data_IF_165639572294
#
_entry.id   IF_165639572294
#
_cell.length_a   1.000
_cell.length_b   1.000
_cell.length_c   1.000
_cell.angle_alpha   90.00
_cell.angle_beta   90.00
_cell.angle_gamma   90.00
#
_symmetry.space_group_name_H-M   'P 1'
#
loop_
_entity.id
_entity.type
_entity.pdbx_description
1 polymer ?
2 polymer ?
3 non-polymer ?
4 water ?
#
# COMPACT_ATOMS: atom_id res chain seq x y z
N UNK A 4 16.76 19.23 -25.02
CA UNK A 4 16.41 18.41 -23.80
C UNK A 4 17.64 18.63 -22.91
N UNK A 5 18.24 19.78 -23.12
CA UNK A 5 19.53 20.03 -22.61
C UNK A 5 19.73 20.57 -21.21
N UNK A 6 18.86 21.48 -20.78
CA UNK A 6 18.85 22.03 -19.39
C UNK A 6 17.36 22.23 -18.99
N UNK A 7 17.02 22.59 -17.73
CA UNK A 7 15.55 22.80 -17.42
C UNK A 7 14.97 23.93 -18.30
N UNK A 8 15.82 24.93 -18.57
CA UNK A 8 15.49 26.08 -19.46
C UNK A 8 14.98 25.69 -20.85
N UNK A 9 15.16 24.44 -21.27
CA UNK A 9 14.45 23.97 -22.45
C UNK A 9 13.13 23.26 -22.09
N UNK A 10 12.77 23.31 -20.81
CA UNK A 10 11.42 22.88 -20.42
C UNK A 10 10.44 24.00 -20.17
N UNK A 11 9.23 23.81 -20.64
CA UNK A 11 8.11 24.52 -20.06
C UNK A 11 7.72 23.80 -18.80
N UNK A 12 7.17 24.56 -17.88
CA UNK A 12 6.65 24.02 -16.66
C UNK A 12 5.69 22.85 -17.01
N UNK A 13 4.75 23.09 -17.89
CA UNK A 13 3.79 22.03 -18.20
C UNK A 13 4.53 20.73 -18.63
N UNK A 14 5.59 20.92 -19.38
CA UNK A 14 6.46 19.85 -19.89
C UNK A 14 7.20 19.15 -18.78
N UNK A 15 7.89 19.91 -17.91
CA UNK A 15 8.63 19.30 -16.84
C UNK A 15 7.71 18.57 -15.82
N UNK A 16 6.48 19.08 -15.64
CA UNK A 16 5.47 18.41 -14.84
C UNK A 16 5.07 17.05 -15.39
N UNK A 17 4.95 16.96 -16.71
CA UNK A 17 4.68 15.70 -17.35
C UNK A 17 5.90 14.75 -17.13
N UNK A 18 7.08 15.33 -17.17
CA UNK A 18 8.23 14.48 -16.91
C UNK A 18 8.03 13.89 -15.51
N UNK A 19 7.73 14.72 -14.50
CA UNK A 19 7.68 14.28 -13.08
C UNK A 19 6.44 13.40 -12.87
N UNK A 20 5.49 13.50 -13.75
CA UNK A 20 4.25 12.76 -13.52
C UNK A 20 4.43 11.34 -13.99
N UNK A 21 5.18 11.20 -15.10
CA UNK A 21 5.68 9.90 -15.63
C UNK A 21 6.61 9.23 -14.60
N UNK A 22 7.70 9.88 -14.19
CA UNK A 22 8.54 9.34 -13.12
C UNK A 22 7.69 8.65 -12.01
N UNK A 23 6.96 9.42 -11.22
CA UNK A 23 6.06 8.95 -10.15
C UNK A 23 4.88 7.98 -10.50
N UNK A 24 4.79 7.48 -11.70
CA UNK A 24 3.81 6.46 -12.00
C UNK A 24 4.55 5.16 -12.36
N UNK A 25 4.73 4.27 -11.40
CA UNK A 25 5.18 2.95 -11.72
C UNK A 25 4.03 2.42 -12.48
N UNK A 26 4.26 1.58 -13.45
CA UNK A 26 3.24 1.31 -14.44
C UNK A 26 3.53 1.97 -15.75
N UNK A 27 4.04 3.17 -15.70
CA UNK A 27 4.29 3.93 -16.89
C UNK A 27 5.70 3.79 -17.46
N UNK A 28 6.64 3.38 -16.65
CA UNK A 28 7.96 3.09 -17.17
C UNK A 28 8.43 1.68 -16.93
N UNK A 29 9.10 1.13 -17.94
CA UNK A 29 9.96 0.00 -17.72
C UNK A 29 11.05 0.53 -16.76
N UNK A 30 11.97 -0.34 -16.30
CA UNK A 30 13.02 0.05 -15.32
C UNK A 30 14.20 0.66 -16.04
N UNK A 31 14.48 0.14 -17.24
CA UNK A 31 15.58 0.75 -17.97
C UNK A 31 15.18 2.20 -18.45
N UNK A 32 13.89 2.36 -18.80
CA UNK A 32 13.36 3.75 -19.06
C UNK A 32 13.46 4.59 -17.81
N UNK A 33 13.07 4.05 -16.65
CA UNK A 33 13.07 4.83 -15.37
C UNK A 33 14.43 5.38 -14.97
N UNK A 34 15.44 4.54 -15.17
CA UNK A 34 16.83 4.78 -14.79
C UNK A 34 17.20 6.07 -15.48
N UNK A 35 16.81 6.18 -16.74
CA UNK A 35 17.26 7.32 -17.50
C UNK A 35 16.41 8.58 -17.26
N UNK A 36 15.10 8.47 -17.03
CA UNK A 36 14.31 9.66 -16.63
C UNK A 36 14.83 10.13 -15.24
N UNK A 37 15.16 9.17 -14.36
CA UNK A 37 15.63 9.63 -13.06
C UNK A 37 16.99 10.38 -13.14
N UNK A 38 17.88 9.91 -14.06
CA UNK A 38 19.25 10.48 -14.17
C UNK A 38 19.05 11.86 -14.72
N UNK A 39 18.39 11.94 -15.88
CA UNK A 39 17.88 13.20 -16.41
C UNK A 39 17.34 14.24 -15.35
N UNK A 40 16.36 13.78 -14.54
CA UNK A 40 15.72 14.61 -13.56
C UNK A 40 16.75 15.32 -12.59
N UNK A 41 17.62 14.52 -12.00
CA UNK A 41 18.77 15.00 -11.25
C UNK A 41 19.62 16.02 -12.04
N UNK A 42 19.78 15.78 -13.32
CA UNK A 42 20.75 16.54 -14.01
C UNK A 42 20.07 17.87 -14.28
N UNK A 43 18.77 17.84 -14.61
CA UNK A 43 18.03 19.05 -14.95
C UNK A 43 17.92 19.95 -13.73
N UNK A 44 17.65 19.33 -12.61
CA UNK A 44 17.25 20.00 -11.42
C UNK A 44 18.49 20.45 -10.70
N UNK A 45 19.59 19.68 -10.78
CA UNK A 45 20.88 20.01 -10.09
C UNK A 45 20.64 20.28 -8.64
N UNK A 46 19.51 19.73 -8.18
CA UNK A 46 19.22 19.57 -6.75
C UNK A 46 20.16 18.60 -6.06
N UNK A 47 20.68 18.96 -4.87
CA UNK A 47 21.58 18.02 -4.23
C UNK A 47 20.84 16.76 -3.61
N UNK A 48 19.52 16.80 -3.35
CA UNK A 48 18.76 15.55 -3.07
C UNK A 48 18.53 14.62 -4.29
N UNK A 49 18.93 14.98 -5.53
CA UNK A 49 18.55 14.10 -6.69
C UNK A 49 17.21 13.38 -6.48
N UNK A 50 17.19 12.05 -6.58
CA UNK A 50 15.89 11.30 -6.61
C UNK A 50 15.28 11.10 -5.22
N UNK A 51 16.04 11.42 -4.20
CA UNK A 51 15.49 11.54 -2.91
C UNK A 51 14.25 12.41 -2.91
N UNK A 52 14.26 13.48 -3.68
CA UNK A 52 13.11 14.36 -3.73
C UNK A 52 11.87 13.57 -4.07
N UNK A 53 11.99 12.49 -4.83
CA UNK A 53 10.86 11.77 -5.37
C UNK A 53 10.48 10.60 -4.40
N UNK A 54 11.46 9.83 -3.94
CA UNK A 54 11.22 8.62 -3.21
C UNK A 54 11.49 8.72 -1.69
N UNK A 55 12.35 9.67 -1.26
CA UNK A 55 12.68 9.79 0.17
C UNK A 55 12.50 11.16 0.68
N UNK A 56 11.24 11.68 0.67
CA UNK A 56 10.98 13.08 0.99
C UNK A 56 10.90 13.27 2.49
N UNK A 57 11.27 14.48 2.93
CA UNK A 57 11.11 14.92 4.33
C UNK A 57 9.61 14.97 4.67
N UNK A 58 9.24 14.71 5.91
CA UNK A 58 7.82 14.57 6.24
C UNK A 58 7.12 15.90 6.06
N UNK A 59 5.91 15.85 5.51
CA UNK A 59 5.19 17.08 5.18
C UNK A 59 5.79 17.93 4.06
N UNK A 60 6.55 17.31 3.15
CA UNK A 60 6.99 17.87 1.89
C UNK A 60 5.92 17.48 0.88
N UNK A 61 5.58 18.30 -0.11
CA UNK A 61 4.49 17.82 -0.87
C UNK A 61 5.11 16.97 -1.96
N UNK A 62 4.95 15.65 -1.86
CA UNK A 62 5.59 14.77 -2.76
C UNK A 62 4.71 14.33 -4.00
N UNK A 63 3.79 15.19 -4.43
CA UNK A 63 3.00 14.93 -5.62
C UNK A 63 3.86 15.43 -6.74
N UNK A 64 3.60 15.00 -7.99
CA UNK A 64 4.31 15.63 -9.12
C UNK A 64 4.45 17.14 -9.04
N UNK A 65 3.34 17.86 -9.07
CA UNK A 65 3.34 19.37 -8.91
C UNK A 65 4.07 19.80 -7.66
N UNK A 66 3.97 19.04 -6.57
CA UNK A 66 4.76 19.41 -5.38
C UNK A 66 6.27 19.13 -5.59
N UNK A 67 6.63 18.16 -6.40
CA UNK A 67 8.06 18.01 -6.57
C UNK A 67 8.59 19.13 -7.49
N UNK A 68 7.91 19.34 -8.64
CA UNK A 68 8.11 20.49 -9.50
C UNK A 68 8.04 21.84 -8.76
N UNK A 69 7.22 21.93 -7.73
CA UNK A 69 7.26 23.18 -6.96
C UNK A 69 8.62 23.33 -6.24
N UNK A 70 8.95 22.43 -5.32
CA UNK A 70 10.16 22.63 -4.56
C UNK A 70 11.41 22.85 -5.46
N UNK A 71 11.35 22.34 -6.69
CA UNK A 71 12.42 22.47 -7.67
C UNK A 71 12.45 23.95 -8.20
N UNK A 72 11.35 24.33 -8.84
CA UNK A 72 11.04 25.72 -9.16
C UNK A 72 11.55 26.65 -8.05
N UNK A 73 11.29 26.33 -6.79
CA UNK A 73 11.62 27.30 -5.74
C UNK A 73 13.09 27.30 -5.37
N UNK A 74 13.67 26.11 -5.13
CA UNK A 74 15.08 25.97 -4.81
C UNK A 74 15.95 26.69 -5.85
N UNK A 75 15.62 26.44 -7.13
CA UNK A 75 16.35 27.01 -8.25
C UNK A 75 16.29 28.57 -8.30
N UNK A 76 15.08 29.15 -8.17
CA UNK A 76 14.93 30.62 -8.16
C UNK A 76 15.62 31.24 -6.93
N UNK A 77 15.64 30.47 -5.85
CA UNK A 77 16.17 30.93 -4.59
C UNK A 77 17.70 31.02 -4.69
N UNK A 78 18.23 30.25 -5.65
CA UNK A 78 19.65 30.09 -5.79
C UNK A 78 20.08 30.79 -7.05
N UNK A 79 19.24 31.71 -7.51
CA UNK A 79 19.44 32.39 -8.77
C UNK A 79 19.88 31.52 -9.96
N UNK A 80 19.51 30.24 -9.99
CA UNK A 80 19.77 29.46 -11.21
C UNK A 80 18.61 29.72 -12.19
N UNK A 81 18.70 29.31 -13.46
CA UNK A 81 17.59 29.56 -14.45
C UNK A 81 16.25 28.76 -14.25
N UNK A 82 15.15 29.19 -14.87
CA UNK A 82 13.83 28.59 -14.66
C UNK A 82 13.29 28.04 -15.95
N UNK A 83 12.00 27.82 -16.03
CA UNK A 83 11.52 27.21 -17.25
C UNK A 83 11.34 28.21 -18.42
N UNK A 84 11.31 27.66 -19.61
CA UNK A 84 10.87 28.34 -20.79
C UNK A 84 9.45 28.88 -20.57
N UNK A 85 9.23 30.13 -20.98
CA UNK A 85 8.00 30.90 -20.74
C UNK A 85 8.13 31.74 -19.44
N UNK B 17 7.66 -22.28 -3.82
CA UNK B 17 7.08 -22.22 -2.42
C UNK B 17 8.07 -21.67 -1.37
N UNK B 18 7.53 -20.94 -0.38
CA UNK B 18 8.37 -20.13 0.47
C UNK B 18 8.24 -20.60 1.88
N UNK B 19 9.30 -20.56 2.67
CA UNK B 19 9.14 -20.92 4.09
C UNK B 19 9.85 -19.99 5.00
N UNK B 20 9.66 -20.15 6.27
CA UNK B 20 10.53 -19.47 7.19
C UNK B 20 9.64 -18.71 8.08
N UNK B 21 10.21 -18.33 9.20
CA UNK B 21 9.56 -17.59 10.23
C UNK B 21 9.81 -16.11 10.03
N UNK B 22 10.86 -15.78 9.28
CA UNK B 22 11.43 -14.43 9.31
C UNK B 22 11.70 -13.91 10.74
N UNK B 23 11.93 -12.61 10.89
CA UNK B 23 12.05 -12.00 12.24
C UNK B 23 11.09 -10.81 12.52
N UNK B 24 10.91 -10.52 13.82
CA UNK B 24 10.16 -9.25 14.02
C UNK B 24 11.02 -8.00 13.83
N UNK B 25 10.36 -6.89 13.37
CA UNK B 25 11.07 -5.61 13.02
C UNK B 25 10.66 -4.27 13.65
N UNK B 26 11.53 -3.28 13.64
CA UNK B 26 11.16 -2.04 14.31
C UNK B 26 10.62 -1.07 13.26
N UNK B 27 10.22 0.14 13.63
CA UNK B 27 9.51 0.97 12.68
C UNK B 27 10.52 1.80 11.84
N UNK B 28 11.79 1.50 12.07
CA UNK B 28 12.88 1.80 11.17
C UNK B 28 13.60 0.51 10.68
N UNK B 29 12.82 -0.42 10.10
CA UNK B 29 13.27 -1.73 9.52
C UNK B 29 14.49 -1.73 8.56
N UNK B 30 14.46 -0.91 7.53
CA UNK B 30 15.56 -0.79 6.60
C UNK B 30 16.84 -0.02 7.08
N UNK B 31 16.82 0.64 8.21
CA UNK B 31 18.03 1.32 8.67
C UNK B 31 19.27 0.41 8.69
N UNK B 32 19.00 -0.89 8.74
CA UNK B 32 20.01 -1.91 9.01
C UNK B 32 20.53 -2.43 7.67
N UNK B 33 20.01 -1.88 6.56
CA UNK B 33 20.18 -2.52 5.24
C UNK B 33 21.51 -2.25 4.53
N UNK B 34 22.38 -1.47 5.19
CA UNK B 34 23.69 -1.20 4.63
C UNK B 34 24.85 -1.77 5.42
N UNK B 35 24.55 -2.81 6.18
CA UNK B 35 25.57 -3.44 7.03
C UNK B 35 25.27 -4.91 7.22
N UNK B 36 26.35 -5.67 7.44
CA UNK B 36 26.29 -7.07 7.76
C UNK B 36 25.39 -7.69 6.77
N UNK B 37 24.38 -8.47 7.17
CA UNK B 37 23.63 -9.17 6.13
C UNK B 37 22.31 -8.46 5.91
N UNK B 38 22.24 -7.24 6.45
CA UNK B 38 21.11 -6.37 6.13
C UNK B 38 19.90 -6.54 6.99
N UNK B 39 18.72 -6.59 6.37
CA UNK B 39 17.45 -6.52 7.14
C UNK B 39 16.67 -7.80 6.95
N UNK B 40 16.21 -8.42 8.04
CA UNK B 40 15.50 -9.72 7.87
C UNK B 40 14.19 -9.54 7.07
N UNK B 41 13.70 -10.59 6.43
CA UNK B 41 12.32 -10.67 6.08
C UNK B 41 11.54 -10.49 7.39
N UNK B 42 10.57 -9.53 7.45
CA UNK B 42 9.64 -9.35 8.60
C UNK B 42 8.76 -10.61 8.90
N UNK B 43 8.48 -10.96 10.17
CA UNK B 43 7.59 -12.14 10.51
C UNK B 43 6.25 -12.14 9.87
N UNK B 44 5.68 -10.94 9.87
CA UNK B 44 4.36 -10.78 9.34
C UNK B 44 4.33 -10.97 7.83
N UNK B 45 5.37 -10.55 7.11
CA UNK B 45 5.43 -10.75 5.64
C UNK B 45 5.66 -12.26 5.37
N UNK B 46 6.44 -12.87 6.26
CA UNK B 46 6.66 -14.31 6.21
C UNK B 46 5.32 -15.12 6.33
N UNK B 47 4.62 -14.98 7.45
CA UNK B 47 3.18 -15.32 7.53
C UNK B 47 2.41 -15.22 6.17
N UNK B 48 2.43 -14.08 5.47
CA UNK B 48 1.68 -13.86 4.25
C UNK B 48 2.18 -14.68 3.10
N UNK B 49 3.51 -14.88 3.05
CA UNK B 49 4.14 -15.46 1.87
C UNK B 49 4.15 -16.96 1.88
N UNK B 50 4.32 -17.61 3.03
CA UNK B 50 4.27 -19.08 2.95
C UNK B 50 2.82 -19.60 2.75
N UNK B 51 1.83 -18.69 2.71
CA UNK B 51 0.51 -18.95 2.08
C UNK B 51 0.48 -18.63 0.53
N UNK B 52 1.62 -18.65 -0.18
CA UNK B 52 1.63 -18.20 -1.60
C UNK B 52 2.01 -19.06 -2.87
N UNK B 53 3.12 -19.80 -2.96
CA UNK B 53 3.41 -20.39 -4.32
C UNK B 53 4.09 -19.37 -5.25
N UNK B 54 5.24 -19.72 -5.85
CA UNK B 54 5.91 -18.73 -6.72
C UNK B 54 6.43 -19.37 -7.96
N UNK B 55 6.85 -18.58 -8.94
CA UNK B 55 7.07 -19.21 -10.23
C UNK B 55 8.48 -18.98 -10.62
N UNK B 56 9.18 -18.20 -9.83
CA UNK B 56 10.58 -17.97 -10.06
C UNK B 56 10.98 -17.28 -8.79
N UNK B 57 12.26 -16.97 -8.62
CA UNK B 57 12.66 -16.14 -7.49
C UNK B 57 12.32 -14.66 -7.81
N UNK B 58 11.96 -14.38 -9.07
CA UNK B 58 11.59 -13.03 -9.45
C UNK B 58 10.15 -12.81 -9.08
N UNK B 59 9.35 -13.84 -9.29
CA UNK B 59 7.99 -13.80 -8.92
C UNK B 59 7.93 -13.65 -7.41
N UNK B 60 8.94 -14.21 -6.74
CA UNK B 60 8.96 -14.18 -5.27
C UNK B 60 9.21 -12.79 -4.83
N UNK B 61 10.14 -12.16 -5.51
CA UNK B 61 10.67 -10.84 -5.19
C UNK B 61 9.51 -9.83 -5.29
N UNK B 62 8.77 -9.96 -6.40
CA UNK B 62 7.54 -9.22 -6.68
C UNK B 62 6.58 -9.25 -5.54
N UNK B 63 6.20 -10.45 -5.05
CA UNK B 63 5.11 -10.58 -4.04
C UNK B 63 5.58 -10.20 -2.66
N UNK B 64 6.89 -10.32 -2.45
CA UNK B 64 7.45 -9.89 -1.24
C UNK B 64 7.28 -8.33 -1.16
N UNK B 65 7.48 -7.65 -2.31
CA UNK B 65 7.46 -6.19 -2.21
C UNK B 65 6.02 -5.69 -2.14
N UNK B 66 5.19 -6.26 -3.00
CA UNK B 66 3.76 -6.30 -2.89
C UNK B 66 3.17 -6.33 -1.48
N UNK B 67 3.64 -7.24 -0.65
CA UNK B 67 3.13 -7.37 0.68
C UNK B 67 3.73 -6.34 1.65
N UNK B 68 4.98 -5.96 1.41
CA UNK B 68 5.59 -5.04 2.35
C UNK B 68 4.75 -3.83 2.24
N UNK B 69 4.16 -3.61 1.07
CA UNK B 69 3.49 -2.35 0.87
C UNK B 69 2.02 -2.38 1.37
N UNK B 70 1.45 -3.57 1.61
CA UNK B 70 0.14 -3.72 2.30
C UNK B 70 0.24 -3.90 3.84
N UNK B 71 1.46 -4.01 4.36
CA UNK B 71 1.50 -4.28 5.80
C UNK B 71 1.50 -2.95 6.56
N UNK B 72 0.43 -2.62 7.36
CA UNK B 72 0.37 -1.35 8.13
C UNK B 72 1.74 -0.89 8.61
N UNK B 73 2.53 -1.80 9.12
CA UNK B 73 3.66 -1.37 9.88
C UNK B 73 4.87 -1.24 9.02
N UNK B 74 4.80 -1.79 7.84
CA UNK B 74 5.96 -1.75 6.95
C UNK B 74 5.64 -0.62 6.01
N UNK B 75 4.46 -0.60 5.42
CA UNK B 75 4.19 0.48 4.50
C UNK B 75 4.37 1.89 5.13
N UNK B 76 4.08 2.08 6.39
CA UNK B 76 4.34 3.40 6.95
C UNK B 76 5.79 3.88 6.79
N UNK B 77 6.74 3.00 6.51
CA UNK B 77 8.14 3.45 6.55
C UNK B 77 8.67 3.89 5.23
N UNK B 78 7.86 3.68 4.16
CA UNK B 78 8.12 4.14 2.81
C UNK B 78 7.21 5.31 2.37
N UNK B 79 7.78 6.15 1.49
CA UNK B 79 7.09 7.22 0.80
C UNK B 79 6.05 6.63 -0.14
N UNK B 80 5.12 7.46 -0.54
CA UNK B 80 4.09 7.13 -1.48
C UNK B 80 4.68 6.66 -2.75
N UNK B 81 5.81 7.23 -3.16
CA UNK B 81 6.25 6.90 -4.52
C UNK B 81 6.94 5.57 -4.48
N UNK B 82 7.53 5.27 -3.30
CA UNK B 82 8.00 3.88 -3.11
C UNK B 82 6.87 2.88 -2.94
N UNK B 83 5.77 3.25 -2.26
CA UNK B 83 4.64 2.30 -2.13
C UNK B 83 3.99 2.17 -3.53
N UNK B 84 3.82 3.27 -4.24
CA UNK B 84 3.45 3.11 -5.65
C UNK B 84 4.24 2.02 -6.43
N UNK B 85 5.57 2.00 -6.29
CA UNK B 85 6.41 0.96 -6.98
C UNK B 85 6.19 -0.46 -6.45
N UNK B 86 6.21 -0.64 -5.12
CA UNK B 86 5.94 -1.99 -4.43
C UNK B 86 4.57 -2.61 -4.76
N UNK B 87 3.51 -1.84 -4.63
CA UNK B 87 2.26 -2.17 -5.31
C UNK B 87 2.42 -3.02 -6.57
N UNK B 88 3.33 -2.66 -7.45
CA UNK B 88 3.39 -3.40 -8.73
C UNK B 88 4.59 -4.35 -8.77
N UNK B 89 5.24 -4.53 -7.65
CA UNK B 89 6.31 -5.54 -7.64
C UNK B 89 7.73 -5.02 -7.64
N UNK B 90 7.90 -3.75 -7.92
CA UNK B 90 9.21 -3.24 -8.03
C UNK B 90 9.73 -2.84 -6.63
N UNK B 91 11.04 -2.92 -6.54
CA UNK B 91 11.73 -2.83 -5.24
C UNK B 91 11.82 -1.36 -4.90
N UNK B 92 11.72 -1.03 -3.61
CA UNK B 92 11.69 0.41 -3.47
C UNK B 92 13.11 0.95 -3.82
N UNK B 93 13.18 2.16 -4.34
CA UNK B 93 14.41 2.93 -4.58
C UNK B 93 15.17 3.27 -3.28
N UNK B 94 16.47 3.18 -3.24
CA UNK B 94 17.24 3.64 -2.09
C UNK B 94 17.42 5.11 -2.06
N UNK B 95 17.85 5.67 -0.93
CA UNK B 95 18.42 7.02 -0.91
C UNK B 95 19.60 7.03 -1.94
N UNK B 96 19.78 8.15 -2.66
CA UNK B 96 20.79 8.24 -3.76
C UNK B 96 22.18 7.83 -3.27
N UNK B 97 22.58 8.28 -2.09
CA UNK B 97 23.85 7.84 -1.54
C UNK B 97 24.14 6.30 -1.54
N UNK B 98 23.13 5.43 -1.52
CA UNK B 98 23.31 4.00 -1.32
C UNK B 98 23.25 3.30 -2.68
N UNK B 99 23.15 4.10 -3.72
CA UNK B 99 23.10 3.68 -5.11
C UNK B 99 24.51 3.08 -5.51
N UNK B 100 24.51 2.06 -6.38
CA UNK B 100 25.74 1.80 -7.12
C UNK B 100 25.50 1.47 -8.60
N UNK B 101 26.01 2.35 -9.46
CA UNK B 101 25.85 2.20 -10.90
C UNK B 101 24.37 2.30 -11.24
N UNK B 102 23.90 1.36 -12.07
CA UNK B 102 22.47 1.16 -12.40
C UNK B 102 21.70 0.22 -11.42
N UNK B 103 22.13 0.24 -10.16
CA UNK B 103 21.49 -0.46 -9.09
C UNK B 103 21.08 0.54 -8.08
N UNK B 104 19.77 0.77 -8.06
CA UNK B 104 19.25 1.93 -7.35
C UNK B 104 18.19 1.51 -6.31
N UNK B 105 17.60 0.36 -6.51
CA UNK B 105 16.61 -0.08 -5.60
C UNK B 105 17.20 -1.05 -4.58
N UNK B 106 16.54 -1.17 -3.40
CA UNK B 106 16.88 -2.27 -2.46
C UNK B 106 16.83 -3.71 -3.06
N UNK B 107 17.68 -4.61 -2.54
CA UNK B 107 17.95 -5.88 -3.16
C UNK B 107 17.75 -7.05 -2.14
N UNK B 108 17.38 -8.22 -2.68
CA UNK B 108 17.28 -9.41 -1.81
C UNK B 108 18.52 -10.30 -1.91
N UNK B 109 19.16 -10.54 -0.78
CA UNK B 109 20.33 -11.40 -0.67
C UNK B 109 19.88 -12.81 -0.14
N UNK B 110 20.21 -13.84 -0.93
CA UNK B 110 19.99 -15.25 -0.60
C UNK B 110 21.29 -15.76 0.00
N UNK B 111 21.34 -15.98 1.30
CA UNK B 111 22.48 -16.66 1.93
C UNK B 111 22.60 -18.18 1.66
N UNK B 112 21.73 -18.81 0.86
CA UNK B 112 22.07 -20.14 0.30
C UNK B 112 21.56 -20.54 -1.09
N UNK B 113 22.26 -21.47 -1.76
CA UNK B 113 21.63 -21.62 -3.08
C UNK B 113 20.22 -22.16 -2.95
CA UNK B 120 12.62 -23.23 -2.65
C UNK B 120 12.89 -22.38 -1.39
N UNK B 121 12.05 -21.38 -1.16
CA UNK B 121 12.47 -20.10 -0.63
C UNK B 121 12.59 -19.92 0.93
N UNK B 122 13.75 -20.29 1.46
CA UNK B 122 13.87 -20.23 2.91
C UNK B 122 14.04 -18.77 3.23
N UNK B 123 13.03 -18.18 3.87
CA UNK B 123 13.02 -16.77 4.16
C UNK B 123 13.91 -16.46 5.31
N UNK B 124 14.42 -17.51 5.92
CA UNK B 124 15.20 -17.28 7.11
C UNK B 124 16.64 -16.99 6.74
N UNK B 125 16.89 -17.20 5.44
CA UNK B 125 18.20 -16.91 4.87
C UNK B 125 18.07 -15.95 3.76
N UNK B 126 17.02 -15.11 3.82
CA UNK B 126 16.85 -14.07 2.87
C UNK B 126 16.82 -12.73 3.62
N UNK B 127 17.71 -11.83 3.24
CA UNK B 127 17.56 -10.53 3.84
C UNK B 127 17.46 -9.40 2.79
N UNK B 128 17.31 -8.16 3.27
CA UNK B 128 17.24 -6.98 2.37
C UNK B 128 18.50 -6.19 2.51
N UNK B 129 19.03 -5.74 1.40
CA UNK B 129 20.33 -5.02 1.34
C UNK B 129 20.35 -3.90 0.29
N UNK B 130 21.04 -2.83 0.61
CA UNK B 130 21.36 -1.76 -0.37
C UNK B 130 22.35 -2.33 -1.38
N UNK B 131 22.23 -1.85 -2.63
CA UNK B 131 23.22 -2.20 -3.67
C UNK B 131 24.73 -2.24 -3.27
N UNK B 132 25.23 -1.32 -2.48
CA UNK B 132 26.68 -1.25 -2.18
C UNK B 132 27.05 -2.36 -1.22
N UNK B 133 26.20 -2.53 -0.21
CA UNK B 133 26.30 -3.69 0.71
C UNK B 133 26.15 -5.08 0.05
N UNK B 134 25.20 -5.24 -0.86
CA UNK B 134 25.05 -6.51 -1.54
C UNK B 134 26.34 -6.80 -2.31
N UNK B 135 26.90 -5.78 -2.97
CA UNK B 135 28.25 -5.86 -3.54
C UNK B 135 29.35 -6.34 -2.54
N UNK B 136 29.43 -5.74 -1.36
CA UNK B 136 30.53 -5.95 -0.45
C UNK B 136 30.52 -7.36 0.15
N UNK B 137 29.30 -7.92 0.26
CA UNK B 137 28.99 -9.22 0.78
C UNK B 137 29.53 -10.20 -0.17
N UNK B 138 29.19 -10.06 -1.45
CA UNK B 138 29.60 -11.04 -2.42
C UNK B 138 31.10 -10.94 -2.77
N UNK B 139 31.76 -9.78 -2.57
CA UNK B 139 33.20 -9.77 -2.68
C UNK B 139 33.95 -9.91 -1.33
N UNK B 140 33.22 -10.45 -0.36
CA UNK B 140 33.78 -10.81 0.93
C UNK B 140 34.05 -9.68 1.91
N UNK B 141 33.72 -8.42 1.57
CA UNK B 141 34.01 -7.24 2.43
C UNK B 141 32.91 -6.92 3.44
N UNK C 15 -12.70 12.99 -19.28
CA UNK C 15 -11.49 13.33 -18.53
C UNK C 15 -11.69 14.28 -17.34
N UNK C 16 -12.56 13.94 -16.37
CA UNK C 16 -12.80 14.77 -15.18
C UNK C 16 -11.56 15.09 -14.32
N UNK C 17 -11.70 15.83 -13.25
CA UNK C 17 -10.54 16.36 -12.65
C UNK C 17 -10.96 16.71 -11.22
N UNK C 18 -9.99 16.78 -10.33
CA UNK C 18 -10.35 16.70 -8.97
C UNK C 18 -9.71 17.88 -8.39
N UNK C 19 -10.44 18.62 -7.60
CA UNK C 19 -9.89 19.84 -6.97
C UNK C 19 -10.13 19.80 -5.50
N UNK C 20 -9.39 20.62 -4.79
CA UNK C 20 -9.66 20.86 -3.39
C UNK C 20 -8.41 20.66 -2.58
N UNK C 21 -8.40 21.31 -1.43
CA UNK C 21 -7.32 21.12 -0.54
C UNK C 21 -7.46 19.87 0.31
N UNK C 22 -8.70 19.40 0.52
CA UNK C 22 -8.92 18.43 1.62
C UNK C 22 -8.41 19.01 2.95
N UNK C 23 -8.21 18.17 3.97
CA UNK C 23 -7.87 18.59 5.37
C UNK C 23 -6.80 17.68 6.00
N UNK C 24 -6.18 18.15 7.12
CA UNK C 24 -5.23 17.20 7.72
C UNK C 24 -6.01 16.29 8.65
N UNK C 25 -5.53 15.06 8.87
CA UNK C 25 -6.29 14.01 9.56
C UNK C 25 -5.44 13.32 10.56
N UNK C 26 -6.04 12.82 11.63
CA UNK C 26 -5.24 12.22 12.72
C UNK C 26 -4.91 10.79 12.41
N UNK C 27 -4.23 10.10 13.32
CA UNK C 27 -3.80 8.76 12.90
C UNK C 27 -4.82 7.66 13.19
N UNK C 28 -6.03 8.15 13.46
CA UNK C 28 -7.30 7.41 13.45
C UNK C 28 -8.34 8.11 12.60
N UNK C 29 -7.88 8.51 11.45
CA UNK C 29 -8.66 9.14 10.44
C UNK C 29 -10.13 8.71 10.45
N UNK C 30 -10.43 7.45 10.15
CA UNK C 30 -11.84 6.97 9.97
C UNK C 30 -12.69 6.68 11.20
N UNK C 31 -12.20 6.92 12.43
CA UNK C 31 -13.08 6.82 13.60
C UNK C 31 -14.24 7.84 13.49
N UNK C 32 -14.00 8.91 12.76
CA UNK C 32 -14.94 9.98 12.68
C UNK C 32 -16.08 9.58 11.77
N UNK C 33 -15.95 8.43 11.08
CA UNK C 33 -16.71 8.22 9.81
C UNK C 33 -18.18 7.84 9.98
N UNK C 34 -18.56 7.77 11.25
CA UNK C 34 -19.87 7.29 11.61
C UNK C 34 -20.70 8.40 12.20
N UNK C 35 -20.18 9.63 12.14
CA UNK C 35 -20.89 10.83 12.56
C UNK C 35 -20.90 11.96 11.53
N UNK C 36 -21.81 12.92 11.70
CA UNK C 36 -21.91 14.11 10.86
C UNK C 36 -21.64 13.81 9.41
N UNK C 37 -20.74 14.60 8.80
CA UNK C 37 -20.50 14.42 7.43
C UNK C 37 -19.31 13.49 7.29
N UNK C 38 -18.81 13.03 8.43
CA UNK C 38 -17.87 11.93 8.41
C UNK C 38 -16.43 12.31 8.33
N UNK C 39 -15.69 11.67 7.43
CA UNK C 39 -14.22 11.90 7.38
C UNK C 39 -13.71 12.69 6.17
N UNK C 40 -12.91 13.76 6.44
CA UNK C 40 -12.51 14.58 5.29
C UNK C 40 -11.62 13.86 4.27
N UNK C 41 -11.47 14.41 3.06
CA UNK C 41 -10.42 13.88 2.17
C UNK C 41 -9.11 14.31 2.89
N UNK C 42 -8.12 13.39 3.09
CA UNK C 42 -6.78 13.84 3.62
C UNK C 42 -6.03 14.87 2.71
N UNK C 43 -5.34 15.86 3.26
CA UNK C 43 -4.67 16.82 2.30
C UNK C 43 -3.61 16.20 1.45
N UNK C 44 -2.90 15.20 2.01
CA UNK C 44 -1.88 14.54 1.20
C UNK C 44 -2.46 13.84 -0.05
N UNK C 45 -3.66 13.22 0.10
CA UNK C 45 -4.32 12.47 -0.99
C UNK C 45 -4.90 13.41 -2.05
N UNK C 46 -5.51 14.49 -1.56
CA UNK C 46 -5.83 15.71 -2.33
C UNK C 46 -4.65 16.15 -3.23
N UNK C 47 -3.53 16.59 -2.64
CA UNK C 47 -2.22 16.78 -3.36
C UNK C 47 -2.07 15.74 -4.44
N UNK C 48 -2.20 14.46 -4.12
CA UNK C 48 -1.89 13.43 -5.14
C UNK C 48 -2.92 13.37 -6.23
N UNK C 49 -4.15 13.79 -5.95
CA UNK C 49 -5.26 13.36 -6.76
C UNK C 49 -5.57 14.40 -7.77
N UNK C 50 -5.35 15.64 -7.40
CA UNK C 50 -5.42 16.74 -8.36
C UNK C 50 -4.22 16.80 -9.40
N UNK C 51 -3.29 15.84 -9.35
CA UNK C 51 -2.33 15.62 -10.43
C UNK C 51 -2.84 14.48 -11.30
N UNK C 52 -4.17 14.20 -11.32
CA UNK C 52 -4.64 12.92 -11.89
C UNK C 52 -5.55 12.74 -13.08
N UNK C 53 -6.59 13.53 -13.31
CA UNK C 53 -7.48 13.11 -14.45
C UNK C 53 -8.39 11.89 -14.18
N UNK C 54 -9.70 12.03 -14.32
CA UNK C 54 -10.61 10.87 -14.04
C UNK C 54 -11.65 10.56 -15.10
N UNK C 55 -12.25 9.39 -15.02
CA UNK C 55 -13.01 8.86 -16.16
C UNK C 55 -14.45 8.66 -15.79
N UNK C 56 -14.68 8.68 -14.49
CA UNK C 56 -16.01 8.68 -13.90
C UNK C 56 -15.77 9.02 -12.47
N UNK C 57 -16.86 9.25 -11.76
CA UNK C 57 -16.75 9.37 -10.33
C UNK C 57 -16.33 7.98 -9.78
N UNK C 58 -16.46 6.95 -10.61
CA UNK C 58 -16.15 5.62 -10.12
C UNK C 58 -14.68 5.48 -10.20
N UNK C 59 -14.16 6.00 -11.29
CA UNK C 59 -12.75 5.95 -11.51
C UNK C 59 -12.04 6.85 -10.49
N UNK C 60 -12.68 7.96 -10.16
CA UNK C 60 -12.23 8.79 -9.04
C UNK C 60 -12.09 7.93 -7.78
N UNK C 61 -13.08 7.09 -7.54
CA UNK C 61 -13.23 6.39 -6.29
C UNK C 61 -12.12 5.29 -6.10
N UNK C 62 -11.93 4.47 -7.11
CA UNK C 62 -10.74 3.64 -7.26
C UNK C 62 -9.44 4.36 -6.81
N UNK C 63 -9.00 5.36 -7.60
CA UNK C 63 -7.73 6.08 -7.38
C UNK C 63 -7.65 6.72 -5.97
N UNK C 64 -8.80 7.07 -5.47
CA UNK C 64 -8.77 7.68 -4.19
C UNK C 64 -8.32 6.59 -3.15
N UNK C 65 -8.77 5.35 -3.34
CA UNK C 65 -8.44 4.32 -2.39
C UNK C 65 -7.02 3.85 -2.64
N UNK C 66 -6.73 3.51 -3.90
CA UNK C 66 -5.37 3.30 -4.37
C UNK C 66 -4.41 4.28 -3.66
N UNK C 67 -4.71 5.58 -3.64
CA UNK C 67 -3.76 6.47 -3.06
C UNK C 67 -3.70 6.36 -1.54
N UNK C 68 -4.82 6.03 -0.95
CA UNK C 68 -4.86 6.07 0.47
C UNK C 68 -3.89 5.03 0.96
N UNK C 69 -3.81 3.96 0.18
CA UNK C 69 -3.11 2.76 0.61
C UNK C 69 -1.61 2.92 0.34
N UNK C 70 -1.24 3.91 -0.52
CA UNK C 70 0.15 4.30 -0.72
C UNK C 70 0.70 5.32 0.28
N UNK C 71 -0.12 5.83 1.16
CA UNK C 71 0.39 6.95 1.89
C UNK C 71 0.81 6.44 3.28
N UNK C 72 2.10 6.47 3.55
CA UNK C 72 2.67 6.05 4.86
C UNK C 72 1.71 6.28 6.06
N UNK C 73 1.07 7.42 6.08
CA UNK C 73 0.34 7.89 7.21
C UNK C 73 -1.13 7.48 7.16
N UNK C 74 -1.59 7.04 5.99
CA UNK C 74 -2.96 6.54 5.90
C UNK C 74 -2.91 5.03 5.90
N UNK C 75 -1.95 4.41 5.20
CA UNK C 75 -1.91 2.93 5.08
C UNK C 75 -1.60 2.24 6.41
N UNK C 76 -0.72 2.84 7.18
CA UNK C 76 -0.56 2.36 8.56
C UNK C 76 -1.90 2.16 9.33
N UNK C 77 -3.02 2.81 8.96
CA UNK C 77 -4.23 2.72 9.82
C UNK C 77 -5.19 1.56 9.45
N UNK C 78 -4.83 0.76 8.45
CA UNK C 78 -5.65 -0.30 7.95
C UNK C 78 -4.88 -1.66 8.09
N UNK C 79 -5.60 -2.73 8.34
CA UNK C 79 -5.04 -4.04 8.24
C UNK C 79 -4.59 -4.27 6.76
N UNK C 80 -3.80 -5.33 6.53
CA UNK C 80 -3.31 -5.67 5.24
C UNK C 80 -4.34 -6.16 4.30
N UNK C 81 -5.39 -6.76 4.82
CA UNK C 81 -6.42 -7.29 3.96
C UNK C 81 -7.26 -6.20 3.48
N UNK C 82 -7.42 -5.15 4.31
CA UNK C 82 -7.91 -3.84 3.74
C UNK C 82 -6.93 -3.16 2.78
N UNK C 83 -5.60 -3.07 3.11
CA UNK C 83 -4.68 -2.46 2.07
C UNK C 83 -4.74 -3.32 0.73
N UNK C 84 -4.99 -4.60 0.86
CA UNK C 84 -4.98 -5.49 -0.27
C UNK C 84 -6.13 -5.02 -1.11
N UNK C 85 -7.23 -4.54 -0.47
CA UNK C 85 -8.46 -4.14 -1.27
C UNK C 85 -8.29 -2.79 -2.03
N UNK C 86 -7.93 -1.78 -1.24
CA UNK C 86 -7.54 -0.45 -1.72
C UNK C 86 -6.48 -0.45 -2.88
N UNK C 87 -5.38 -1.14 -2.68
CA UNK C 87 -4.52 -1.49 -3.81
C UNK C 87 -5.22 -1.60 -5.16
N UNK C 88 -6.31 -2.28 -5.26
CA UNK C 88 -6.85 -2.51 -6.59
C UNK C 88 -8.13 -1.74 -6.72
N UNK C 89 -8.23 -0.70 -5.91
CA UNK C 89 -9.39 0.18 -6.03
C UNK C 89 -10.59 -0.03 -5.10
N UNK C 90 -10.63 -1.10 -4.37
CA UNK C 90 -11.81 -1.30 -3.61
C UNK C 90 -11.67 -0.62 -2.25
N UNK C 91 -12.85 -0.43 -1.68
CA UNK C 91 -13.04 0.51 -0.61
C UNK C 91 -12.82 -0.32 0.62
N UNK C 92 -12.17 0.28 1.65
CA UNK C 92 -11.99 -0.65 2.74
C UNK C 92 -13.31 -1.14 3.33
N UNK C 93 -13.34 -2.38 3.74
CA UNK C 93 -14.41 -2.93 4.56
C UNK C 93 -14.48 -2.34 5.97
N UNK C 94 -15.71 -1.99 6.41
CA UNK C 94 -15.96 -1.41 7.73
C UNK C 94 -16.01 -2.51 8.78
N UNK C 95 -15.84 -2.14 10.03
CA UNK C 95 -16.16 -3.05 11.08
C UNK C 95 -17.59 -3.59 10.78
N UNK C 96 -17.88 -4.82 11.15
CA UNK C 96 -19.25 -5.36 10.88
C UNK C 96 -20.52 -4.61 11.54
N UNK C 97 -20.36 -4.04 12.74
CA UNK C 97 -21.32 -3.06 13.28
C UNK C 97 -21.84 -1.95 12.33
N UNK C 98 -21.00 -1.47 11.41
CA UNK C 98 -21.25 -0.20 10.68
C UNK C 98 -21.76 -0.57 9.33
N UNK C 99 -21.97 -1.86 9.13
CA UNK C 99 -22.47 -2.38 7.86
C UNK C 99 -23.99 -2.08 7.72
N UNK C 100 -24.52 -1.96 6.49
CA UNK C 100 -26.00 -1.87 6.26
C UNK C 100 -26.38 -2.65 5.01
N UNK C 101 -27.07 -3.78 5.18
CA UNK C 101 -27.48 -4.64 4.06
C UNK C 101 -26.27 -5.16 3.33
N UNK C 102 -26.37 -5.26 2.02
CA UNK C 102 -25.18 -5.48 1.23
C UNK C 102 -24.23 -4.25 1.12
N UNK C 103 -24.08 -3.40 2.14
CA UNK C 103 -23.15 -2.25 2.11
C UNK C 103 -22.14 -2.32 3.23
N UNK C 104 -20.96 -2.79 2.86
CA UNK C 104 -19.96 -3.28 3.77
C UNK C 104 -18.58 -2.60 3.74
N UNK C 105 -18.43 -1.62 2.85
CA UNK C 105 -17.18 -0.94 2.58
C UNK C 105 -17.44 0.52 2.90
N UNK C 106 -16.38 1.29 3.22
CA UNK C 106 -16.55 2.73 3.46
C UNK C 106 -16.97 3.47 2.17
N UNK C 107 -17.68 4.56 2.34
CA UNK C 107 -18.42 5.15 1.23
C UNK C 107 -18.06 6.66 1.15
N UNK C 108 -18.10 7.14 -0.06
CA UNK C 108 -17.85 8.53 -0.38
C UNK C 108 -19.19 9.28 -0.54
N UNK C 109 -19.37 10.25 0.39
CA UNK C 109 -20.46 11.23 0.35
C UNK C 109 -20.13 12.54 -0.45
N UNK C 110 -20.83 12.80 -1.57
CA UNK C 110 -20.65 14.08 -2.35
C UNK C 110 -21.68 15.06 -1.92
N UNK C 111 -21.24 15.99 -1.09
CA UNK C 111 -22.08 17.02 -0.54
C UNK C 111 -22.62 18.00 -1.57
N UNK C 112 -22.32 17.83 -2.87
CA UNK C 112 -23.18 18.40 -3.96
C UNK C 112 -23.42 17.52 -5.23
CA UNK C 120 -15.94 17.40 -11.36
C UNK C 120 -15.58 17.80 -9.94
N UNK C 121 -14.57 17.11 -9.40
CA UNK C 121 -14.63 16.63 -8.05
C UNK C 121 -14.04 17.54 -6.97
N UNK C 122 -14.92 18.34 -6.39
CA UNK C 122 -14.47 19.22 -5.32
C UNK C 122 -14.23 18.44 -4.01
N UNK C 123 -12.99 18.07 -3.78
CA UNK C 123 -12.59 17.25 -2.60
C UNK C 123 -12.87 17.93 -1.27
N UNK C 124 -13.32 19.18 -1.39
CA UNK C 124 -13.62 19.96 -0.22
C UNK C 124 -15.08 19.78 0.21
N UNK C 125 -15.81 19.12 -0.66
CA UNK C 125 -17.12 18.66 -0.37
C UNK C 125 -17.28 17.16 -0.65
N UNK C 126 -16.20 16.42 -0.40
CA UNK C 126 -16.34 15.01 -0.47
C UNK C 126 -15.95 14.49 0.89
N UNK C 127 -16.76 13.63 1.46
CA UNK C 127 -16.24 12.93 2.66
C UNK C 127 -16.31 11.37 2.68
N UNK C 128 -15.78 10.82 3.75
CA UNK C 128 -15.89 9.35 3.89
C UNK C 128 -16.76 8.99 5.04
N UNK C 129 -17.59 8.00 4.81
CA UNK C 129 -18.62 7.65 5.81
C UNK C 129 -18.90 6.14 5.84
N UNK C 130 -19.28 5.65 7.01
CA UNK C 130 -19.89 4.31 7.09
C UNK C 130 -21.25 4.29 6.34
N UNK C 131 -21.61 3.11 5.79
CA UNK C 131 -22.94 2.91 5.11
C UNK C 131 -24.16 3.28 5.99
N UNK C 132 -24.13 3.11 7.32
CA UNK C 132 -25.30 3.52 8.17
C UNK C 132 -25.37 5.04 8.32
N UNK C 133 -24.21 5.68 8.49
CA UNK C 133 -24.16 7.13 8.47
C UNK C 133 -24.52 7.79 7.09
N UNK C 134 -23.96 7.27 5.99
CA UNK C 134 -24.34 7.75 4.71
C UNK C 134 -25.89 7.68 4.62
N UNK C 135 -26.52 6.59 5.13
CA UNK C 135 -28.00 6.40 5.01
C UNK C 135 -28.78 7.55 5.65
N UNK C 136 -28.48 7.82 6.93
CA UNK C 136 -29.14 8.82 7.72
C UNK C 136 -29.04 10.17 6.99
N UNK C 137 -27.83 10.51 6.49
CA UNK C 137 -27.55 11.84 5.95
C UNK C 137 -28.50 12.02 4.82
N UNK C 138 -28.67 10.99 4.02
CA UNK C 138 -29.54 11.16 2.90
C UNK C 138 -31.02 11.20 3.30
N UNK C 139 -31.40 10.58 4.42
CA UNK C 139 -32.79 10.71 4.85
C UNK C 139 -32.92 11.77 5.97
N UNK C 140 -32.00 12.74 5.98
CA UNK C 140 -32.12 13.96 6.80
C UNK C 140 -31.75 13.87 8.28
N UNK C 141 -31.29 12.70 8.71
CA UNK C 141 -31.02 12.33 10.12
C UNK C 141 -29.53 12.42 10.51
N UNK D 4 -22.07 -28.31 2.62
CA UNK D 4 -21.67 -26.92 2.94
C UNK D 4 -22.30 -26.41 4.25
N UNK D 5 -22.63 -27.29 5.21
CA UNK D 5 -23.50 -26.91 6.42
C UNK D 5 -22.91 -26.28 7.74
N UNK D 6 -21.84 -26.83 8.33
CA UNK D 6 -21.11 -26.20 9.45
C UNK D 6 -19.61 -26.35 9.08
N UNK D 7 -18.69 -25.75 9.88
CA UNK D 7 -17.22 -25.96 9.68
C UNK D 7 -16.90 -27.48 9.64
N UNK D 8 -17.68 -28.25 10.43
CA UNK D 8 -17.56 -29.71 10.51
C UNK D 8 -17.74 -30.39 9.18
N UNK D 9 -18.24 -29.67 8.16
CA UNK D 9 -18.13 -30.14 6.76
C UNK D 9 -16.90 -29.62 6.01
N UNK D 10 -16.05 -28.84 6.69
CA UNK D 10 -14.74 -28.55 6.12
C UNK D 10 -13.66 -29.38 6.70
N UNK D 11 -12.77 -29.85 5.84
CA UNK D 11 -11.38 -30.17 6.30
C UNK D 11 -10.61 -28.87 6.47
N UNK D 12 -9.70 -28.85 7.42
CA UNK D 12 -8.80 -27.71 7.57
C UNK D 12 -8.24 -27.19 6.21
N UNK D 13 -7.72 -28.07 5.38
CA UNK D 13 -7.18 -27.60 4.09
C UNK D 13 -8.24 -26.88 3.22
N UNK D 14 -9.47 -27.42 3.19
CA UNK D 14 -10.59 -26.81 2.51
C UNK D 14 -10.89 -25.46 3.11
N UNK D 15 -11.08 -25.34 4.43
CA UNK D 15 -11.37 -24.00 5.04
C UNK D 15 -10.24 -22.98 4.81
N UNK D 16 -9.02 -23.48 4.88
CA UNK D 16 -7.86 -22.68 4.49
C UNK D 16 -8.04 -22.01 3.10
N UNK D 17 -8.31 -22.81 2.09
CA UNK D 17 -8.49 -22.31 0.78
C UNK D 17 -9.63 -21.34 0.77
N UNK D 18 -10.70 -21.61 1.51
CA UNK D 18 -11.75 -20.59 1.58
C UNK D 18 -11.25 -19.21 2.03
N UNK D 19 -10.57 -19.16 3.20
CA UNK D 19 -9.95 -17.92 3.77
C UNK D 19 -8.92 -17.25 2.81
N UNK D 20 -8.20 -18.09 2.08
CA UNK D 20 -7.13 -17.62 1.15
C UNK D 20 -7.78 -16.87 0.02
N UNK D 21 -8.96 -17.31 -0.40
CA UNK D 21 -9.67 -16.60 -1.43
C UNK D 21 -10.24 -15.26 -0.89
N UNK D 22 -10.98 -15.29 0.21
CA UNK D 22 -11.47 -14.05 0.86
C UNK D 22 -10.34 -12.97 0.85
N UNK D 23 -9.20 -13.32 1.44
CA UNK D 23 -8.03 -12.46 1.60
C UNK D 23 -7.31 -11.97 0.30
N UNK D 24 -7.71 -12.43 -0.85
CA UNK D 24 -7.14 -11.96 -2.05
C UNK D 24 -8.16 -11.12 -2.80
N UNK D 25 -8.11 -9.81 -2.70
CA UNK D 25 -8.91 -8.96 -3.53
C UNK D 25 -8.37 -9.30 -4.83
N UNK D 26 -9.13 -9.22 -5.89
CA UNK D 26 -8.67 -9.77 -7.13
C UNK D 26 -9.15 -11.15 -7.46
N UNK D 27 -9.42 -11.97 -6.48
CA UNK D 27 -9.96 -13.29 -6.81
C UNK D 27 -11.51 -13.26 -6.91
N UNK D 28 -12.10 -12.30 -6.24
CA UNK D 28 -13.55 -12.30 -6.14
C UNK D 28 -14.04 -10.99 -6.63
N UNK D 29 -15.21 -11.02 -7.31
CA UNK D 29 -16.04 -9.87 -7.55
C UNK D 29 -16.56 -9.41 -6.19
N UNK D 30 -17.32 -8.31 -6.11
CA UNK D 30 -17.89 -7.89 -4.82
C UNK D 30 -19.12 -8.70 -4.38
N UNK D 31 -19.94 -9.11 -5.34
CA UNK D 31 -21.06 -9.97 -5.03
C UNK D 31 -20.62 -11.33 -4.56
N UNK D 32 -19.61 -11.91 -5.19
CA UNK D 32 -19.10 -13.16 -4.70
C UNK D 32 -18.56 -13.04 -3.27
N UNK D 33 -17.91 -11.92 -2.93
CA UNK D 33 -17.21 -11.81 -1.65
C UNK D 33 -18.18 -11.66 -0.49
N UNK D 34 -19.28 -10.95 -0.74
CA UNK D 34 -20.38 -10.80 0.20
C UNK D 34 -20.79 -12.18 0.72
N UNK D 35 -21.01 -13.13 -0.19
CA UNK D 35 -21.48 -14.46 0.26
C UNK D 35 -20.42 -15.23 1.00
N UNK D 36 -19.15 -15.20 0.57
CA UNK D 36 -18.10 -15.97 1.29
C UNK D 36 -17.96 -15.30 2.64
N UNK D 37 -18.22 -13.99 2.65
CA UNK D 37 -18.02 -13.35 3.93
C UNK D 37 -19.14 -13.79 4.88
N UNK D 38 -20.33 -14.10 4.33
CA UNK D 38 -21.48 -14.32 5.19
C UNK D 38 -21.28 -15.79 5.67
N UNK D 39 -21.02 -16.65 4.69
CA UNK D 39 -20.64 -18.01 4.92
C UNK D 39 -19.54 -18.17 5.98
N UNK D 40 -18.43 -17.44 5.78
CA UNK D 40 -17.35 -17.40 6.70
C UNK D 40 -17.83 -17.12 8.16
N UNK D 41 -18.64 -16.11 8.32
CA UNK D 41 -19.24 -15.79 9.61
C UNK D 41 -20.11 -16.95 10.18
N UNK D 42 -20.84 -17.61 9.30
CA UNK D 42 -21.78 -18.64 9.75
C UNK D 42 -21.07 -19.91 10.13
N UNK D 43 -19.99 -20.22 9.42
CA UNK D 43 -19.19 -21.41 9.71
C UNK D 43 -18.47 -21.20 11.01
N UNK D 44 -18.07 -19.97 11.28
CA UNK D 44 -17.14 -19.71 12.36
C UNK D 44 -17.91 -19.41 13.57
N UNK D 45 -19.01 -18.67 13.44
CA UNK D 45 -19.85 -18.30 14.59
C UNK D 45 -19.00 -17.56 15.58
N UNK D 46 -17.88 -17.01 15.09
CA UNK D 46 -17.07 -16.10 15.86
C UNK D 46 -17.78 -14.75 16.06
N UNK D 47 -17.84 -14.22 17.32
CA UNK D 47 -18.50 -12.88 17.46
C UNK D 47 -17.80 -11.72 16.73
N UNK D 48 -16.53 -11.85 16.38
CA UNK D 48 -15.91 -10.81 15.56
C UNK D 48 -16.33 -10.84 14.04
N UNK D 49 -16.97 -11.92 13.58
CA UNK D 49 -17.30 -11.99 12.16
C UNK D 49 -16.12 -11.64 11.23
N UNK D 50 -16.28 -10.66 10.37
CA UNK D 50 -15.31 -10.42 9.38
C UNK D 50 -14.34 -9.41 9.89
N UNK D 51 -14.66 -8.70 10.93
CA UNK D 51 -13.55 -8.09 11.66
C UNK D 51 -12.31 -8.95 11.76
N UNK D 52 -12.48 -10.22 12.09
CA UNK D 52 -11.32 -11.04 12.27
C UNK D 52 -10.42 -10.88 11.07
N UNK D 53 -10.99 -10.64 9.88
CA UNK D 53 -10.25 -10.56 8.68
C UNK D 53 -9.71 -9.18 8.36
N UNK D 54 -10.61 -8.16 8.40
CA UNK D 54 -10.25 -6.81 7.98
C UNK D 54 -9.86 -5.89 9.14
N UNK D 55 -10.30 -6.22 10.37
CA UNK D 55 -9.96 -5.37 11.59
C UNK D 55 -9.34 -6.16 12.73
N UNK D 56 -8.13 -6.70 12.58
CA UNK D 56 -7.62 -7.49 13.72
C UNK D 56 -6.98 -6.68 14.87
N UNK D 57 -7.11 -7.15 16.12
CA UNK D 57 -6.21 -6.68 17.17
C UNK D 57 -4.72 -6.75 16.70
N UNK D 58 -3.97 -5.66 16.88
CA UNK D 58 -2.49 -5.64 16.59
C UNK D 58 -1.73 -6.89 17.12
N UNK D 59 -0.86 -7.44 16.28
CA UNK D 59 -0.06 -8.59 16.65
C UNK D 59 -0.87 -9.88 16.72
N UNK D 60 -2.03 -9.92 16.04
CA UNK D 60 -2.74 -11.17 15.73
C UNK D 60 -2.26 -11.59 14.36
N UNK D 61 -2.08 -12.86 14.12
CA UNK D 61 -1.59 -13.19 12.85
C UNK D 61 -2.76 -13.15 11.92
N UNK D 62 -2.82 -12.13 11.09
CA UNK D 62 -3.86 -12.04 10.06
C UNK D 62 -3.58 -12.66 8.63
N UNK D 63 -2.76 -13.71 8.61
CA UNK D 63 -2.54 -14.47 7.36
C UNK D 63 -3.73 -15.39 7.24
N UNK D 64 -4.09 -15.85 6.00
CA UNK D 64 -5.13 -16.94 5.94
C UNK D 64 -4.94 -17.95 7.04
N UNK D 65 -3.81 -18.67 7.11
CA UNK D 65 -3.51 -19.66 8.23
C UNK D 65 -3.64 -19.02 9.61
N UNK D 66 -3.29 -17.74 9.73
CA UNK D 66 -3.43 -17.11 11.08
C UNK D 66 -4.92 -16.88 11.44
N UNK D 67 -5.77 -16.66 10.42
CA UNK D 67 -7.20 -16.50 10.70
C UNK D 67 -7.74 -17.89 11.05
N UNK D 68 -7.66 -18.85 10.09
CA UNK D 68 -7.98 -20.26 10.36
C UNK D 68 -7.47 -20.78 11.73
N UNK D 69 -6.23 -20.44 12.08
CA UNK D 69 -5.73 -20.76 13.44
C UNK D 69 -6.54 -20.17 14.59
N UNK D 70 -6.70 -18.85 14.66
CA UNK D 70 -7.48 -18.25 15.78
C UNK D 70 -8.94 -18.78 15.87
N UNK D 71 -9.44 -19.31 14.73
CA UNK D 71 -10.77 -19.91 14.62
C UNK D 71 -10.72 -21.32 15.23
N UNK D 72 -9.82 -22.15 14.72
CA UNK D 72 -9.53 -23.47 15.27
C UNK D 72 -9.45 -23.34 16.79
N UNK D 73 -8.74 -22.31 17.23
CA UNK D 73 -8.45 -22.18 18.63
C UNK D 73 -9.67 -21.77 19.32
N UNK D 74 -10.34 -20.67 18.93
CA UNK D 74 -11.48 -20.15 19.72
C UNK D 74 -12.58 -21.24 19.91
N UNK D 75 -12.97 -21.85 18.80
CA UNK D 75 -13.93 -22.94 18.78
C UNK D 75 -13.52 -24.13 19.70
N UNK D 76 -12.32 -24.67 19.51
CA UNK D 76 -11.79 -25.64 20.47
C UNK D 76 -11.88 -25.14 21.97
N UNK D 77 -11.49 -23.88 22.19
CA UNK D 77 -11.54 -23.27 23.52
C UNK D 77 -12.94 -23.15 24.08
N UNK D 78 -13.96 -23.24 23.24
CA UNK D 78 -15.36 -23.04 23.68
C UNK D 78 -16.16 -24.29 23.44
N UNK D 79 -15.46 -25.41 23.41
CA UNK D 79 -16.10 -26.70 23.22
C UNK D 79 -16.95 -26.92 21.99
N UNK D 80 -16.74 -26.12 20.94
CA UNK D 80 -17.54 -26.31 19.70
C UNK D 80 -16.82 -27.28 18.74
N UNK D 81 -17.52 -27.75 17.71
CA UNK D 81 -16.94 -28.76 16.80
C UNK D 81 -15.82 -28.25 15.85
N UNK D 82 -14.93 -29.14 15.38
CA UNK D 82 -13.72 -28.75 14.65
C UNK D 82 -13.92 -29.34 13.28
N UNK D 83 -12.86 -29.39 12.48
CA UNK D 83 -12.96 -29.85 11.09
C UNK D 83 -13.09 -31.40 10.90
N UNK D 84 -13.68 -31.82 9.80
CA UNK D 84 -13.64 -33.16 9.32
C UNK D 84 -12.13 -33.58 9.27
N UNK D 85 -11.79 -34.85 9.55
CA UNK D 85 -10.37 -35.37 9.71
C UNK D 85 -9.76 -35.41 11.15
X LIG E 1 23.39 -11.93 -2.58
X LIG F 1 -23.92 11.03 -0.20
#
# INVERSE_FOLDING_TARGET
MELKHSISDYTEAEFLQLVTTICDAEATSEEELDKLITHFEEMTEHPSGSDLIYWPKEGDDDSPSGIVNTVKQWRAANGKSGFKQG
MHHHHHHSMGKRNKPGKATGKGKPVNNKWLNNAGKDLGSPVPDRIANKLRDKEFKSFDDFRKKFWEEVSKDPELSKQFSRNNNDRMKVGKAPKTRTQDVSGKRTSFELHAEKPISQNGGVYDMDNISVVTPKRHIDIHRGK
MHHHHHHSMGKRNKPGKATGKGKPVNNKWLNNAGKDLGSPVPDRIANKLRDKEFKSFDDFRKKFWEEVSKDPELSKQFSRNNNDRMKVGKAPKTRTQDVSGKRTSFELHAEKPISQNGGVYDMDNISVVTPKRHIDIHRGK
MELKHSISDYTEAEFLQLVTTICDAEATSEEELDKLITHFEEMTEHPSGSDLIYWPKEGDDDSPSGIVNTVKQWRAANGKSGFKQG
ZN ZN
ZN ZN
#
